data_IF_011293922373
#
_entry.id   IF_011293922373
#
_cell.length_a   1.000
_cell.length_b   1.000
_cell.length_c   1.000
_cell.angle_alpha   90.00
_cell.angle_beta   90.00
_cell.angle_gamma   90.00
#
_symmetry.space_group_name_H-M   'P 1'
#
loop_
_entity.id
_entity.type
_entity.pdbx_description
1 polymer ?
#
# COMPACT_ATOMS: atom_id res chain seq x y z
N UNK A 1 16.07 1.80 4.17
CA UNK A 1 17.05 2.45 4.12
C UNK A 1 18.14 1.36 4.41
N UNK A 2 19.22 0.44 4.54
CA UNK A 2 20.47 0.27 4.92
C UNK A 2 21.40 0.49 4.32
N UNK A 3 22.76 0.96 5.42
CA UNK A 3 23.62 0.96 5.04
C UNK A 3 24.36 -0.44 4.99
N UNK A 4 24.79 -0.72 3.53
CA UNK A 4 25.83 -1.99 3.53
C UNK A 4 27.18 -2.00 4.34
N UNK A 5 27.46 -0.74 4.68
CA UNK A 5 28.92 -1.02 5.62
C UNK A 5 28.63 -1.60 7.11
N UNK A 6 27.64 -1.19 7.68
CA UNK A 6 27.42 -1.25 8.85
C UNK A 6 26.06 -2.29 9.47
N UNK A 7 25.78 -2.30 8.53
CA UNK A 7 24.24 -3.29 8.67
C UNK A 7 22.79 -1.65 8.99
N UNK A 8 23.69 -0.16 9.55
CA UNK A 8 22.53 0.31 10.41
C UNK A 8 21.21 0.80 8.72
N UNK A 9 20.11 0.74 10.10
CA UNK A 9 18.82 1.34 8.65
C UNK A 9 18.83 3.07 9.17
N UNK A 10 19.51 3.63 8.11
CA UNK A 10 19.67 5.21 8.10
C UNK A 10 18.43 5.72 8.11
N UNK A 11 17.67 5.94 8.00
CA UNK A 11 16.29 6.59 8.02
C UNK A 11 15.25 6.10 8.73
N UNK A 12 15.96 5.98 10.23
CA UNK A 12 15.12 5.12 10.99
C UNK A 12 14.49 6.18 12.05
N UNK A 13 13.69 7.18 11.36
CA UNK A 13 13.24 8.51 11.58
C UNK A 13 11.44 9.05 10.91
N UNK A 14 11.14 9.61 11.32
CA UNK A 14 9.61 10.34 10.90
C UNK A 14 9.73 11.65 10.03
N UNK A 15 11.13 11.64 9.58
CA UNK A 15 11.73 12.40 8.30
C UNK A 15 12.11 11.88 7.48
N UNK A 16 12.29 10.74 7.14
CA UNK A 16 13.26 10.09 6.00
C UNK A 16 12.42 9.46 5.87
N UNK A 17 11.81 8.59 7.02
CA UNK A 17 10.82 7.17 6.45
C UNK A 17 9.63 7.49 6.10
N UNK A 18 9.54 8.19 4.74
CA UNK A 18 7.76 8.64 4.65
C UNK A 18 6.93 7.40 4.76
N UNK A 19 5.75 8.42 5.33
CA UNK A 19 4.30 7.97 5.70
C UNK A 19 3.76 8.93 4.71
N UNK A 20 2.40 8.43 4.24
CA UNK A 20 1.59 9.31 3.54
C UNK A 20 0.89 10.55 4.81
N UNK A 21 0.77 11.89 3.89
CA UNK A 21 0.30 12.82 4.09
C UNK A 21 -1.07 13.43 4.25
N UNK A 22 -1.62 14.54 4.54
CA UNK A 22 -2.94 14.61 4.27
C UNK A 22 -2.93 15.14 2.67
N UNK A 23 -2.21 15.86 2.23
CA UNK A 23 -2.11 16.17 0.49
C UNK A 23 -1.58 15.07 -0.20
N UNK A 24 -1.48 13.54 0.00
CA UNK A 24 -1.35 12.48 -0.59
C UNK A 24 -2.40 11.71 -0.52
N UNK A 25 -3.21 11.98 -0.04
CA UNK A 25 -4.41 11.19 -0.32
C UNK A 25 -5.89 12.11 -0.59
N UNK A 26 -6.05 10.92 -2.02
CA UNK A 26 -7.60 11.49 -2.52
C UNK A 26 -8.75 11.10 -1.70
N UNK A 27 -9.44 11.60 -2.48
CA UNK A 27 -10.47 10.78 -2.05
C UNK A 27 -11.31 9.41 -1.90
N UNK A 28 -11.73 8.61 -1.19
CA UNK A 28 -12.07 7.75 -0.90
C UNK A 28 -13.06 7.03 -0.84
N UNK A 29 -13.74 5.77 -1.89
CA UNK A 29 -14.40 5.72 -2.30
C UNK A 29 -14.90 3.86 -1.62
N UNK A 30 -15.67 3.88 -0.50
CA UNK A 30 -16.07 1.72 0.16
C UNK A 30 -16.85 1.94 0.51
N UNK A 31 -17.14 0.44 -0.45
CA UNK A 31 -18.54 -0.14 -0.61
C UNK A 31 -18.51 -1.32 0.22
N UNK A 32 -19.23 -1.74 1.10
CA UNK A 32 -20.08 -3.02 1.62
C UNK A 32 -20.77 -3.86 0.53
N UNK A 33 -19.95 -4.99 0.47
CA UNK A 33 -20.43 -5.93 -0.36
C UNK A 33 -20.62 -7.29 0.18
N UNK A 34 -20.55 -7.09 1.93
CA UNK A 34 -20.86 -7.88 2.52
C UNK A 34 -22.20 -8.37 2.93
N UNK A 35 -21.66 -9.90 3.05
CA UNK A 35 -23.60 -10.41 3.50
C UNK A 35 -22.70 -11.26 5.30
N UNK A 36 -23.84 -11.20 6.14
CA UNK A 36 -23.51 -12.34 7.24
C UNK A 36 -23.00 -13.96 6.64
N UNK A 37 -22.06 -14.21 7.61
CA UNK A 37 -21.42 -15.69 7.51
C UNK A 37 -21.17 -16.65 9.00
N UNK A 38 -22.45 -16.87 8.95
CA UNK A 38 -22.69 -17.76 10.39
C UNK A 38 -21.49 -19.13 10.34
N UNK A 39 -21.09 -19.40 9.24
CA UNK A 39 -20.28 -20.26 9.46
C UNK A 39 -18.58 -19.98 9.74
N UNK A 40 -18.37 -18.58 9.50
CA UNK A 40 -17.04 -17.66 9.67
C UNK A 40 -17.02 -17.17 10.93
N UNK A 41 -17.98 -16.76 11.65
CA UNK A 41 -18.12 -16.64 13.13
C UNK A 41 -19.71 -16.46 13.66
N UNK A 42 -19.60 -16.72 14.78
CA UNK A 42 -21.25 -16.63 15.47
C UNK A 42 -22.12 -16.00 15.27
N UNK A 43 -21.13 -14.70 15.28
CA UNK A 43 -22.07 -13.09 14.70
C UNK A 43 -22.32 -12.81 13.56
N UNK A 44 -21.63 -13.49 12.65
CA UNK A 44 -21.91 -13.27 10.88
C UNK A 44 -20.76 -12.20 10.51
N UNK A 45 -19.97 -12.07 11.11
CA UNK A 45 -18.29 -10.90 10.42
C UNK A 45 -17.95 -11.53 10.34
N UNK A 46 -17.09 -10.66 9.26
CA UNK A 46 -15.83 -11.55 8.55
C UNK A 46 -14.66 -10.22 8.84
N UNK A 47 -14.00 -10.77 8.76
CA UNK A 47 -12.21 -9.99 8.83
C UNK A 47 -12.49 -8.69 7.89
N UNK A 48 -11.96 -7.50 8.71
CA UNK A 48 -12.07 -6.24 8.15
C UNK A 48 -10.81 -5.35 7.97
N UNK A 49 -9.69 -5.81 9.29
CA UNK A 49 -8.88 -4.32 9.63
C UNK A 49 -7.32 -4.95 8.82
N UNK A 50 -7.67 -5.86 7.98
CA UNK A 50 -6.31 -6.33 7.47
C UNK A 50 -6.67 -6.23 5.84
N UNK A 51 -7.70 -6.06 5.31
CA UNK A 51 -8.19 -6.48 3.95
C UNK A 51 -7.88 -5.00 3.10
N UNK A 52 -8.13 -4.07 4.05
CA UNK A 52 -8.03 -2.98 3.69
C UNK A 52 -7.06 -2.25 2.72
N UNK A 53 -5.41 -3.34 3.15
CA UNK A 53 -4.36 -3.17 2.17
C UNK A 53 -3.89 -3.90 1.20
N UNK A 54 -4.64 -4.92 1.34
CA UNK A 54 -4.77 -6.15 0.56
C UNK A 54 -4.86 -5.53 -1.39
N UNK A 55 -4.09 -5.62 -2.35
CA UNK A 55 -3.97 -5.42 -3.13
C UNK A 55 -3.96 -3.40 -3.39
N UNK A 56 -3.99 -3.11 -2.79
CA UNK A 56 -3.34 -1.63 -3.04
C UNK A 56 -2.15 -1.55 -3.47
N UNK A 57 -1.27 -1.91 -3.34
CA UNK A 57 -0.04 -1.38 -3.89
C UNK A 57 -0.04 -2.19 -5.86
N UNK A 58 -0.40 -3.17 -5.72
CA UNK A 58 -0.19 -3.61 -7.61
C UNK A 58 -1.35 -2.81 -8.17
N UNK A 59 -2.48 -2.46 -7.62
CA UNK A 59 -3.87 -1.53 -8.04
C UNK A 59 -3.07 -0.66 -8.87
N UNK A 60 -2.29 0.55 -7.63
CA UNK A 60 -1.36 1.75 -8.29
C UNK A 60 -0.01 1.34 -9.18
N UNK A 61 0.62 0.60 -8.92
CA UNK A 61 1.09 -0.69 -9.59
C UNK A 61 1.00 -0.61 -10.99
N UNK A 62 -0.30 -1.05 -11.41
CA UNK A 62 -1.11 -1.61 -12.60
C UNK A 62 -1.60 -0.09 -13.25
N UNK A 63 -1.80 0.89 -12.03
CA UNK A 63 -2.03 2.31 -12.60
C UNK A 63 -1.04 3.06 -13.58
N UNK A 64 -0.11 2.88 -12.92
CA UNK A 64 1.21 4.03 -12.85
C UNK A 64 1.79 2.75 -14.22
N UNK A 65 1.63 2.02 -14.63
CA UNK A 65 1.93 1.01 -15.84
C UNK A 65 1.04 1.78 -16.69
N UNK A 66 -0.16 1.54 -16.79
CA UNK A 66 -1.23 1.94 -17.82
C UNK A 66 -0.77 3.53 -18.13
N UNK A 67 -0.48 4.33 -17.04
CA UNK A 67 0.21 5.84 -17.29
C UNK A 67 0.88 6.22 -18.13
N UNK A 68 2.22 5.05 -18.07
CA UNK A 68 3.55 5.31 -18.36
C UNK A 68 3.79 4.20 -19.31
N UNK A 69 3.37 2.83 -19.50
CA UNK A 69 3.88 2.15 -20.17
C UNK A 69 5.62 1.40 -19.41
N UNK A 70 5.52 1.89 -17.87
CA UNK A 70 6.96 1.16 -17.32
C UNK A 70 6.16 0.23 -16.34
N UNK A 71 7.11 -0.86 -16.61
CA UNK A 71 6.15 -1.60 -15.14
C UNK A 71 7.30 -1.94 -14.15
N UNK A 72 6.72 -1.79 -12.87
CA UNK A 72 7.39 -1.25 -11.51
C UNK A 72 7.26 -2.50 -10.94
N UNK A 73 8.36 -3.81 -10.46
CA UNK A 73 8.04 -4.51 -9.50
C UNK A 73 8.64 -4.32 -8.17
N UNK A 74 9.51 -3.60 -8.37
CA UNK A 74 10.53 -3.44 -7.01
C UNK A 74 9.95 -1.92 -6.06
N UNK A 75 9.02 -2.25 -5.32
CA UNK A 75 8.72 -1.10 -4.22
C UNK A 75 9.93 -0.13 -3.52
N UNK A 76 9.72 0.74 -3.19
CA UNK A 76 8.28 1.83 -3.49
C UNK A 76 8.87 2.18 -4.84
N UNK A 77 7.50 2.52 -5.58
CA UNK A 77 7.69 3.40 -6.92
C UNK A 77 7.96 4.26 -6.66
N UNK A 78 9.75 4.84 -6.91
CA UNK A 78 10.00 6.50 -6.81
C UNK A 78 9.53 7.11 -8.25
N UNK A 79 10.41 8.44 -8.15
CA UNK A 79 10.18 9.01 -9.43
C UNK A 79 11.53 8.82 -10.22
N UNK A 80 12.39 7.96 -9.88
CA UNK A 80 13.87 7.71 -10.31
C UNK A 80 13.31 6.42 -11.38
N UNK A 81 12.45 5.32 -10.43
CA UNK A 81 12.32 4.47 -11.54
C UNK A 81 11.49 4.89 -12.83
N UNK A 82 10.79 5.82 -12.82
CA UNK A 82 10.08 6.36 -13.89
C UNK A 82 10.79 7.29 -15.22
N UNK A 83 12.28 7.33 -14.89
CA UNK A 83 12.68 8.29 -15.70
C UNK A 83 13.48 7.60 -16.39
#
# INVERSE_FOLDING_TARGET
VVDPRNGRTINSNMADYLVPTNADIPDIEVISVGVPDLDASTLGGKGVGEVGIVGVAPAIANAVFHATGKRIRDLPITLEKLI
#
